data_IF_062702859002
#
_entry.id   IF_062702859002
#
_cell.length_a   1.000
_cell.length_b   1.000
_cell.length_c   1.000
_cell.angle_alpha   90.00
_cell.angle_beta   90.00
_cell.angle_gamma   90.00
#
_symmetry.space_group_name_H-M   'P 1'
#
loop_
_entity.id
_entity.type
_entity.pdbx_description
1 polymer ?
#
# COMPACT_ATOMS: atom_id res chain seq x y z
N UNK A 1 -20.32 12.59 -24.68
CA UNK A 1 -19.59 12.39 -25.50
C UNK A 1 -19.27 11.06 -25.05
N UNK A 2 -19.44 10.02 -26.06
CA UNK A 2 -19.68 8.53 -26.09
C UNK A 2 -18.32 8.14 -25.88
N UNK A 3 -18.14 7.50 -24.62
CA UNK A 3 -16.76 6.81 -24.91
C UNK A 3 -16.58 5.89 -26.25
N UNK A 4 -15.18 5.69 -26.68
CA UNK A 4 -14.57 5.07 -27.34
C UNK A 4 -14.96 3.77 -26.81
N UNK A 5 -14.99 2.61 -27.22
CA UNK A 5 -15.30 1.64 -26.72
C UNK A 5 -13.78 0.69 -26.94
N UNK A 6 -13.39 0.75 -25.94
CA UNK A 6 -12.06 -0.07 -25.88
C UNK A 6 -11.75 -1.30 -27.02
N UNK A 7 -11.41 -1.48 -27.57
CA UNK A 7 -11.77 -2.58 -28.20
C UNK A 7 -11.05 -3.69 -28.36
N UNK A 8 -9.52 -3.20 -27.65
CA UNK A 8 -8.88 -4.93 -26.57
C UNK A 8 -8.42 -4.22 -25.08
N UNK A 9 -9.43 -4.15 -24.50
CA UNK A 9 -9.76 -3.77 -23.24
C UNK A 9 -8.43 -4.90 -22.26
N UNK A 10 -7.69 -4.02 -21.53
CA UNK A 10 -6.37 -4.73 -20.66
C UNK A 10 -6.66 -3.79 -19.29
N UNK A 11 -6.84 -5.11 -18.20
CA UNK A 11 -6.95 -5.15 -16.51
C UNK A 11 -5.55 -4.91 -16.65
N UNK A 12 -5.40 -4.06 -15.45
CA UNK A 12 -4.37 -3.04 -14.79
C UNK A 12 -3.70 -4.52 -13.77
N UNK A 13 -2.86 -4.73 -13.35
CA UNK A 13 -1.85 -5.98 -12.31
C UNK A 13 -2.77 -5.66 -11.24
N UNK A 14 -3.59 -6.32 -10.73
CA UNK A 14 -4.67 -5.86 -9.48
C UNK A 14 -5.01 -7.55 -8.87
N UNK A 15 -4.69 -7.35 -7.06
CA UNK A 15 -4.59 -8.51 -6.53
C UNK A 15 -6.40 -8.89 -7.41
N UNK A 16 -6.81 -10.56 -7.08
CA UNK A 16 -7.60 -10.96 -6.56
C UNK A 16 -7.89 -12.45 -5.92
N UNK A 17 -8.91 -11.46 -4.63
CA UNK A 17 -9.53 -12.72 -3.43
C UNK A 17 -10.27 -13.02 -3.24
N UNK A 18 -10.58 -14.45 -3.17
CA UNK A 18 -12.11 -14.94 -2.80
C UNK A 18 -12.81 -14.24 -1.75
N UNK A 19 -13.71 -13.51 -1.64
CA UNK A 19 -14.77 -13.26 -0.40
C UNK A 19 -16.18 -14.20 -0.37
N UNK A 20 -16.58 -14.42 1.39
CA UNK A 20 -18.03 -14.75 1.45
C UNK A 20 -18.14 -13.40 1.50
N UNK A 21 -20.01 -13.24 0.77
CA UNK A 21 -20.35 -12.03 0.92
C UNK A 21 -22.44 -12.73 1.07
N UNK A 22 -22.74 -11.60 1.68
CA UNK A 22 -24.60 -11.88 1.92
C UNK A 22 -25.18 -12.34 0.42
N UNK A 23 -24.17 -12.10 -0.37
CA UNK A 23 -24.92 -12.87 -2.02
C UNK A 23 -24.19 -13.91 -2.70
N UNK A 24 -23.29 -14.47 -1.44
CA UNK A 24 -21.90 -15.61 -2.01
C UNK A 24 -21.02 -15.26 -2.10
N UNK A 25 -20.29 -16.59 -2.65
CA UNK A 25 -18.38 -16.59 -3.34
C UNK A 25 -18.47 -15.07 -3.94
N UNK A 26 -17.62 -14.45 -3.91
CA UNK A 26 -17.30 -13.38 -5.23
C UNK A 26 -15.81 -13.44 -4.88
N UNK A 27 -15.47 -12.15 -5.95
CA UNK A 27 -13.93 -12.45 -6.05
C UNK A 27 -13.86 -10.88 -5.89
N UNK A 28 -13.00 -10.49 -5.10
CA UNK A 28 -12.48 -8.63 -4.59
C UNK A 28 -11.51 -8.14 -5.88
N UNK A 29 -11.60 -7.67 -6.33
CA UNK A 29 -10.30 -7.10 -7.02
C UNK A 29 -9.62 -5.84 -6.58
N UNK A 30 -8.76 -5.62 -5.75
CA UNK A 30 -7.72 -4.92 -5.23
C UNK A 30 -6.76 -4.37 -5.93
N UNK A 31 -6.47 -2.99 -6.17
CA UNK A 31 -5.50 -2.30 -6.66
C UNK A 31 -4.35 -2.43 -5.49
N UNK A 32 -3.06 -3.30 -5.92
CA UNK A 32 -2.14 -2.51 -4.66
C UNK A 32 -1.19 -1.31 -4.82
N UNK A 33 -1.72 -0.62 -5.62
CA UNK A 33 -1.09 0.89 -5.57
C UNK A 33 -2.11 1.40 -4.94
N UNK A 34 -2.97 1.38 -4.51
CA UNK A 34 -4.26 1.89 -3.72
C UNK A 34 -4.39 3.63 -4.99
N UNK A 35 -4.42 3.16 -5.88
CA UNK A 35 -5.28 3.83 -7.13
C UNK A 35 -6.66 3.68 -7.51
N UNK A 36 -7.05 2.68 -7.29
CA UNK A 36 -8.20 1.75 -7.77
C UNK A 36 -9.13 1.94 -6.70
N UNK A 37 -10.47 2.31 -6.55
CA UNK A 37 -11.42 1.48 -5.42
C UNK A 37 -11.35 0.15 -5.24
N UNK A 38 -11.34 -0.68 -4.70
CA UNK A 38 -11.71 -1.92 -4.84
C UNK A 38 -13.46 -2.41 -5.22
N UNK A 39 -13.19 -3.14 -6.07
CA UNK A 39 -14.59 -3.95 -7.18
C UNK A 39 -14.64 -5.46 -6.96
N UNK A 40 -16.13 -5.56 -6.21
CA UNK A 40 -16.60 -7.08 -6.45
C UNK A 40 -17.27 -7.44 -7.37
N UNK A 41 -16.57 -8.84 -8.41
CA UNK A 41 -16.94 -9.22 -9.26
C UNK A 41 -17.69 -10.84 -8.95
N UNK A 42 -18.50 -11.32 -9.48
CA UNK A 42 -19.32 -12.14 -9.47
C UNK A 42 -17.99 -13.51 -10.08
N UNK A 43 -18.31 -14.39 -10.05
CA UNK A 43 -17.48 -15.62 -10.99
C UNK A 43 -17.11 -15.65 -12.24
N UNK A 44 -18.85 -15.16 -12.62
CA UNK A 44 -18.47 -15.10 -14.23
C UNK A 44 -17.95 -13.49 -14.68
N UNK A 45 -18.27 -13.34 -14.08
CA UNK A 45 -17.57 -11.54 -14.27
C UNK A 45 -15.87 -11.63 -14.07
N UNK A 46 -15.29 -12.40 -12.88
CA UNK A 46 -13.76 -11.96 -12.99
C UNK A 46 -13.45 -13.23 -14.04
N UNK A 47 -14.01 -14.28 -14.70
CA UNK A 47 -13.45 -15.07 -15.71
C UNK A 47 -13.13 -14.31 -16.75
N UNK A 48 -14.16 -13.41 -16.93
CA UNK A 48 -14.33 -12.66 -17.91
C UNK A 48 -12.84 -11.46 -18.18
N UNK A 49 -12.93 -10.70 -16.75
CA UNK A 49 -11.93 -9.78 -16.86
C UNK A 49 -10.51 -10.26 -16.62
N UNK A 50 -10.72 -11.85 -16.35
CA UNK A 50 -8.72 -12.57 -16.24
C UNK A 50 -8.46 -12.12 -17.78
N UNK A 51 -9.57 -12.17 -18.53
CA UNK A 51 -9.27 -12.39 -20.05
C UNK A 51 -8.64 -11.06 -21.11
N UNK A 52 -9.50 -10.11 -20.08
CA UNK A 52 -8.99 -8.59 -20.57
C UNK A 52 -7.31 -8.18 -20.57
N UNK A 53 -6.66 -8.75 -21.45
CA UNK A 53 -4.89 -8.92 -21.38
C UNK A 53 -4.64 -7.94 -22.60
N UNK A 54 -5.97 -7.46 -23.33
CA UNK A 54 -5.31 -6.16 -24.37
C UNK A 54 -5.43 -6.83 -25.72
N UNK A 55 -5.31 -7.94 -25.91
CA UNK A 55 -5.77 -9.30 -26.68
C UNK A 55 -6.55 -9.53 -27.73
N UNK A 56 -7.52 -9.73 -26.57
CA UNK A 56 -9.13 -10.52 -26.82
C UNK A 56 -9.73 -9.29 -27.28
N UNK A 57 -10.86 -9.64 -28.21
CA UNK A 57 -11.85 -8.93 -28.89
C UNK A 57 -12.83 -9.23 -28.05
N UNK A 58 -14.39 -8.63 -28.40
CA UNK A 58 -15.25 -8.47 -27.19
C UNK A 58 -16.06 -10.25 -28.36
N UNK A 59 -15.76 -10.69 -29.21
CA UNK A 59 -16.29 -11.59 -29.72
C UNK A 59 -15.34 -12.78 -29.23
N UNK A 60 -13.80 -12.88 -28.65
CA UNK A 60 -13.00 -13.89 -28.61
C UNK A 60 -13.29 -13.74 -26.54
N UNK A 61 -14.10 -12.67 -26.20
CA UNK A 61 -14.49 -13.07 -24.57
C UNK A 61 -15.70 -14.12 -24.44
N UNK A 62 -16.60 -13.87 -26.09
CA UNK A 62 -17.87 -14.41 -25.83
C UNK A 62 -17.68 -15.93 -26.29
N UNK A 63 -16.74 -16.31 -26.64
CA UNK A 63 -16.33 -18.11 -27.41
C UNK A 63 -15.30 -18.54 -26.14
N UNK A 64 -14.91 -17.35 -25.23
CA UNK A 64 -14.77 -18.55 -24.36
C UNK A 64 -15.18 -18.42 -23.13
N UNK A 65 -16.48 -17.45 -23.11
CA UNK A 65 -17.43 -17.24 -22.27
C UNK A 65 -17.74 -19.01 -22.51
N UNK A 66 -18.59 -19.10 -23.50
CA UNK A 66 -19.45 -20.52 -23.79
C UNK A 66 -18.37 -21.49 -23.71
N UNK A 67 -17.26 -21.52 -24.05
CA UNK A 67 -16.66 -22.90 -23.72
C UNK A 67 -16.77 -22.96 -22.72
N UNK A 68 -15.76 -22.04 -21.47
CA UNK A 68 -16.15 -22.11 -20.08
C UNK A 68 -17.69 -22.77 -19.60
N UNK A 69 -18.82 -22.02 -19.55
CA UNK A 69 -19.92 -22.03 -18.50
C UNK A 69 -20.97 -22.87 -19.66
N UNK A 70 -20.73 -22.99 -21.15
CA UNK A 70 -21.87 -23.62 -21.82
C UNK A 70 -23.05 -22.81 -22.43
N UNK A 71 -22.89 -21.47 -22.10
CA UNK A 71 -23.98 -20.50 -22.24
C UNK A 71 -23.55 -19.21 -23.55
N UNK A 72 -24.34 -18.88 -23.68
CA UNK A 72 -24.19 -17.57 -24.59
C UNK A 72 -24.37 -16.30 -23.80
N UNK A 73 -23.35 -15.68 -23.68
CA UNK A 73 -23.26 -14.29 -23.32
C UNK A 73 -23.50 -12.89 -24.31
N UNK A 74 -24.40 -11.94 -24.39
CA UNK A 74 -24.69 -10.83 -24.79
C UNK A 74 -23.55 -10.12 -24.83
N UNK A 75 -23.09 -9.46 -25.90
CA UNK A 75 -22.18 -8.43 -25.39
C UNK A 75 -22.12 -7.49 -24.65
N UNK A 76 -23.41 -6.48 -25.09
CA UNK A 76 -23.87 -5.72 -23.65
C UNK A 76 -23.56 -5.93 -22.14
N UNK A 77 -23.87 -7.06 -21.86
CA UNK A 77 -23.18 -7.50 -20.37
C UNK A 77 -21.58 -7.93 -20.64
N UNK A 78 -21.03 -7.68 -21.38
CA UNK A 78 -19.35 -7.53 -21.52
C UNK A 78 -19.34 -6.00 -21.85
N UNK A 79 -19.21 -5.28 -21.98
CA UNK A 79 -19.47 -4.16 -22.48
C UNK A 79 -19.35 -3.30 -21.40
N UNK A 80 -20.52 -3.87 -20.31
CA UNK A 80 -21.07 -3.27 -18.95
C UNK A 80 -20.42 -3.84 -18.39
N UNK A 81 -19.57 -4.74 -18.22
CA UNK A 81 -18.35 -5.48 -17.19
C UNK A 81 -17.11 -4.29 -17.62
N UNK A 82 -16.65 -3.88 -19.06
CA UNK A 82 -15.55 -3.19 -19.33
C UNK A 82 -15.74 -1.68 -18.85
N UNK A 83 -16.65 -1.52 -19.12
CA UNK A 83 -17.32 0.25 -18.56
C UNK A 83 -17.12 0.40 -17.31
N UNK A 84 -17.53 -0.73 -16.26
CA UNK A 84 -17.23 -1.01 -15.05
C UNK A 84 -16.24 -0.73 -14.64
N UNK A 85 -15.34 -1.50 -15.12
CA UNK A 85 -14.19 -1.39 -14.60
C UNK A 85 -13.23 -0.53 -15.28
N UNK A 86 -13.36 0.60 -16.55
CA UNK A 86 -12.89 1.77 -16.46
C UNK A 86 -13.22 3.05 -16.08
N UNK A 87 -14.37 2.70 -15.37
CA UNK A 87 -15.21 3.91 -14.21
C UNK A 87 -14.82 3.77 -13.29
N UNK A 88 -14.01 2.68 -12.72
CA UNK A 88 -13.08 2.21 -11.57
C UNK A 88 -11.78 2.04 -11.46
N UNK A 89 -11.16 2.67 -12.63
CA UNK A 89 -9.74 2.95 -13.14
C UNK A 89 -8.41 1.53 -13.00
N UNK A 90 -9.48 0.28 -13.24
CA UNK A 90 -8.65 -1.25 -13.07
C UNK A 90 -8.14 -1.46 -14.63
N UNK A 91 -8.74 -0.58 -15.66
CA UNK A 91 -7.97 -1.19 -17.13
C UNK A 91 -7.07 0.17 -17.63
N UNK A 92 -6.01 -0.38 -18.07
CA UNK A 92 -5.43 0.72 -18.69
C UNK A 92 -5.67 1.35 -20.13
N UNK A 93 -6.31 2.52 -19.72
CA UNK A 93 -6.99 3.58 -20.67
C UNK A 93 -6.44 4.57 -20.34
N UNK A 94 -6.66 5.58 -21.28
CA UNK A 94 -6.39 6.93 -21.06
C UNK A 94 -7.12 7.93 -19.97
N UNK A 95 -8.13 7.16 -19.22
CA UNK A 95 -8.55 7.81 -18.07
C UNK A 95 -8.11 7.28 -17.01
N UNK A 96 -7.51 6.51 -16.62
CA UNK A 96 -6.51 5.47 -16.04
C UNK A 96 -5.07 6.37 -15.73
N UNK A 97 -4.41 6.84 -17.17
CA UNK A 97 -3.19 7.68 -16.80
C UNK A 97 -3.61 9.24 -16.60
N UNK A 98 -4.78 9.87 -16.77
CA UNK A 98 -5.18 11.36 -16.05
C UNK A 98 -5.25 11.18 -14.64
N UNK A 99 -6.28 10.02 -13.99
CA UNK A 99 -6.26 10.02 -12.91
C UNK A 99 -4.59 9.69 -12.47
N UNK A 100 -3.73 8.75 -12.68
CA UNK A 100 -2.70 8.62 -12.39
C UNK A 100 -1.37 10.05 -12.36
N UNK A 101 -1.74 10.65 -12.96
CA UNK A 101 -1.14 11.93 -13.14
C UNK A 101 -1.76 13.19 -12.35
N UNK A 102 -2.98 13.22 -12.04
CA UNK A 102 -3.81 13.74 -11.27
C UNK A 102 -3.15 13.32 -9.80
N UNK A 103 -2.79 12.02 -9.69
CA UNK A 103 -2.73 11.74 -8.03
C UNK A 103 -0.93 12.19 -7.70
N UNK A 104 -0.34 11.86 -8.87
CA UNK A 104 1.19 12.25 -8.37
C UNK A 104 1.55 13.85 -8.29
N UNK A 105 0.28 14.57 -8.82
CA UNK A 105 0.68 16.15 -8.77
C UNK A 105 -0.05 16.21 -7.99
N UNK A 106 -1.22 15.84 -6.93
CA UNK A 106 -1.39 16.08 -5.66
C UNK A 106 -0.18 16.01 -4.84
N UNK A 107 -0.10 14.42 -5.12
CA UNK A 107 1.38 13.81 -4.11
C UNK A 107 2.14 14.97 -3.99
N UNK A 108 3.10 15.11 -5.46
CA UNK A 108 3.88 15.73 -5.17
C UNK A 108 3.89 17.42 -4.60
N UNK A 109 3.08 17.97 -5.11
CA UNK A 109 2.31 19.21 -4.24
C UNK A 109 2.33 19.14 -2.36
N UNK A 110 1.86 17.84 -1.81
CA UNK A 110 1.44 17.87 -0.29
C UNK A 110 3.05 18.02 0.28
N UNK A 111 3.20 18.19 1.18
CA UNK A 111 4.83 17.95 2.04
C UNK A 111 4.31 17.12 3.08
N UNK A 112 3.02 16.31 2.90
CA UNK A 112 2.53 15.75 4.03
C UNK A 112 2.14 14.12 3.26
N UNK A 113 2.78 12.78 4.36
CA UNK A 113 1.73 11.17 3.78
C UNK A 113 0.95 11.58 4.57
N UNK A 114 -0.19 11.47 4.55
CA UNK A 114 -1.20 10.86 4.79
C UNK A 114 -1.41 9.63 5.34
N UNK A 115 -2.09 9.47 6.59
CA UNK A 115 -2.20 8.16 6.99
C UNK A 115 -3.12 6.86 6.60
N UNK A 116 -2.11 6.49 5.64
CA UNK A 116 -3.19 5.68 4.26
C UNK A 116 -3.52 4.54 4.97
N UNK A 117 -3.35 3.90 5.89
CA UNK A 117 -3.96 2.84 6.87
C UNK A 117 -4.85 3.02 7.85
N UNK A 118 -5.38 4.74 8.36
CA UNK A 118 -6.07 4.59 9.75
C UNK A 118 -7.49 4.13 8.95
N UNK A 119 -8.03 3.63 10.06
CA UNK A 119 -9.41 3.18 9.67
C UNK A 119 -9.50 1.47 8.93
N UNK A 120 -8.63 0.84 8.46
CA UNK A 120 -8.35 0.30 7.47
C UNK A 120 -7.63 -0.94 8.32
N UNK A 121 -6.78 -0.53 8.60
CA UNK A 121 -5.17 -1.46 9.32
C UNK A 121 -5.20 -1.31 10.60
N UNK A 122 -5.55 -0.38 11.32
CA UNK A 122 -5.85 0.42 12.75
C UNK A 122 -6.73 1.04 13.31
N UNK A 123 -7.35 1.66 14.50
CA UNK A 123 -8.25 2.38 14.11
C UNK A 123 -8.12 4.31 14.13
N UNK A 124 -8.46 4.90 13.36
CA UNK A 124 -8.38 6.49 13.12
C UNK A 124 -8.66 7.22 14.13
N UNK A 125 -9.32 6.82 15.56
CA UNK A 125 -8.93 7.36 16.37
C UNK A 125 -8.50 7.40 17.37
N UNK A 126 -7.38 9.07 17.69
CA UNK A 126 -6.56 8.59 18.23
C UNK A 126 -6.17 8.11 19.91
N UNK A 127 -8.05 8.16 20.25
CA UNK A 127 -8.13 7.31 21.65
C UNK A 127 -7.84 5.65 21.71
N UNK A 128 -8.38 5.23 20.63
CA UNK A 128 -9.11 4.15 20.14
C UNK A 128 -7.49 3.32 20.03
N UNK A 129 -6.99 4.18 19.33
CA UNK A 129 -5.80 4.37 18.76
C UNK A 129 -4.62 3.50 19.77
N UNK A 130 -4.54 4.50 21.08
CA UNK A 130 -3.72 4.57 22.32
C UNK A 130 -3.77 3.00 22.63
N UNK A 131 -5.05 3.22 22.99
CA UNK A 131 -6.24 2.14 23.77
C UNK A 131 -5.70 0.86 22.84
N UNK A 132 -5.55 0.83 21.54
CA UNK A 132 -5.23 -0.51 20.88
C UNK A 132 -3.99 -0.80 20.92
N UNK A 133 -2.86 0.13 20.95
CA UNK A 133 -1.26 -0.28 20.75
C UNK A 133 -1.09 -0.63 22.48
N UNK A 134 -1.95 0.09 23.13
CA UNK A 134 -1.25 -0.27 24.57
C UNK A 134 -2.05 -1.62 24.86
N UNK A 135 -2.58 -2.07 24.62
CA UNK A 135 -3.53 -3.81 24.97
C UNK A 135 -2.36 -4.67 24.29
N UNK A 136 -1.72 -4.45 23.45
CA UNK A 136 -0.36 -5.27 23.01
C UNK A 136 0.89 -5.38 23.71
N UNK A 137 1.25 -4.11 24.47
CA UNK A 137 2.40 -3.73 25.09
C UNK A 137 2.10 -4.10 26.27
N UNK A 138 1.12 -4.09 27.11
CA UNK A 138 0.66 -5.18 28.47
C UNK A 138 1.19 -6.17 28.89
N UNK A 139 0.66 -6.99 27.29
CA UNK A 139 0.74 -8.49 27.58
C UNK A 139 2.75 -9.02 27.39
N UNK A 140 3.23 -7.90 26.78
CA UNK A 140 4.68 -8.09 26.74
C UNK A 140 5.64 -7.79 28.10
N UNK A 141 6.44 -8.71 28.29
CA UNK A 141 6.95 -8.41 29.24
C UNK A 141 8.35 -7.07 29.45
N UNK A 142 8.28 -6.54 30.04
CA UNK A 142 9.81 -5.70 30.15
C UNK A 142 10.66 -6.16 30.50
N UNK A 143 12.30 -5.82 28.84
CA UNK A 143 13.10 -6.00 29.16
C UNK A 143 14.32 -4.95 28.82
N UNK A 144 15.06 -4.45 29.72
CA UNK A 144 15.99 -3.45 29.23
C UNK A 144 17.08 -4.08 28.93
N UNK A 145 17.79 -3.25 27.52
CA UNK A 145 18.82 -4.11 26.73
C UNK A 145 20.01 -2.60 27.14
N UNK A 146 21.20 -2.80 27.59
CA UNK A 146 21.91 -1.49 27.71
C UNK A 146 22.44 -1.29 26.22
N UNK A 147 22.48 -0.10 25.83
CA UNK A 147 23.64 0.04 24.46
C UNK A 147 22.83 -0.52 23.20
N UNK A 148 21.45 -0.34 23.19
CA UNK A 148 20.29 -1.07 22.07
C UNK A 148 20.50 0.18 20.73
N UNK A 149 21.00 -0.09 19.85
CA UNK A 149 21.00 1.02 18.93
C UNK A 149 19.75 0.92 17.65
N UNK A 150 19.22 -0.72 17.66
CA UNK A 150 18.10 -0.77 16.15
C UNK A 150 17.75 -2.40 16.76
N UNK A 151 16.30 -2.23 16.07
CA UNK A 151 15.60 -3.79 16.18
C UNK A 151 15.21 -4.19 14.97
N UNK A 152 14.66 -5.23 14.88
CA UNK A 152 13.84 -5.71 14.01
C UNK A 152 12.70 -5.95 13.93
N UNK A 153 11.32 -5.07 13.54
CA UNK A 153 9.78 -5.61 13.97
C UNK A 153 9.31 -6.31 12.36
N UNK A 154 8.24 -6.98 13.01
CA UNK A 154 7.44 -6.91 11.83
C UNK A 154 6.60 -6.00 11.18
N UNK A 155 5.97 -6.14 10.28
CA UNK A 155 5.25 -5.47 9.10
C UNK A 155 3.99 -6.15 8.94
N UNK A 156 3.83 -7.49 9.55
CA UNK A 156 2.36 -7.58 9.03
C UNK A 156 1.03 -6.73 9.76
N UNK A 157 -0.37 -7.23 9.59
CA UNK A 157 -1.58 -6.94 10.02
C UNK A 157 -1.34 -6.38 11.82
N UNK A 158 -1.50 -5.95 12.58
CA UNK A 158 -1.13 -5.27 14.16
C UNK A 158 -1.92 -6.76 15.04
N UNK A 159 -2.94 -6.74 14.28
CA UNK A 159 -3.90 -7.93 14.93
C UNK A 159 -3.48 -8.92 15.13
N UNK A 160 -2.59 -9.58 14.07
CA UNK A 160 -2.04 -10.85 13.69
C UNK A 160 -0.45 -10.90 14.23
N UNK A 161 0.35 -9.65 14.26
CA UNK A 161 1.64 -9.64 14.71
C UNK A 161 1.66 -8.60 16.53
N UNK A 162 0.69 -8.78 16.79
CA UNK A 162 0.94 -7.91 18.42
C UNK A 162 1.75 -8.27 19.48
N UNK A 163 1.88 -9.46 19.77
CA UNK A 163 2.89 -9.70 20.68
C UNK A 163 4.18 -9.86 20.30
N UNK A 164 4.50 -10.08 18.40
CA UNK A 164 6.18 -9.81 18.50
C UNK A 164 5.98 -7.67 18.44
N UNK A 165 5.23 -7.31 17.94
CA UNK A 165 5.47 -5.84 18.06
C UNK A 165 5.67 -5.35 19.42
N UNK A 166 4.98 -5.80 20.26
CA UNK A 166 4.82 -5.54 21.55
C UNK A 166 6.44 -5.77 22.18
N UNK A 167 6.70 -7.30 22.06
CA UNK A 167 8.14 -7.76 22.30
C UNK A 167 9.06 -6.57 22.30
N UNK A 168 8.86 -6.11 20.99
CA UNK A 168 9.93 -5.36 20.19
C UNK A 168 9.91 -3.79 20.83
N UNK A 169 8.72 -3.13 20.71
CA UNK A 169 8.32 -2.07 21.12
C UNK A 169 8.57 -1.50 22.92
N UNK A 170 8.52 -2.71 23.72
CA UNK A 170 9.11 -2.63 25.32
C UNK A 170 10.25 -2.66 25.42
N UNK A 171 11.05 -3.33 24.77
CA UNK A 171 12.86 -3.40 24.79
C UNK A 171 12.89 -2.06 24.29
N UNK A 172 12.40 -1.05 23.47
CA UNK A 172 12.67 0.07 23.10
C UNK A 172 12.48 1.33 24.15
N UNK A 173 11.03 1.00 24.69
CA UNK A 173 10.65 1.71 25.84
C UNK A 173 11.40 2.06 26.88
N UNK A 174 12.37 0.74 27.09
CA UNK A 174 13.26 0.60 28.41
C UNK A 174 14.48 1.40 28.15
N UNK A 175 14.97 2.00 26.75
CA UNK A 175 16.00 2.76 26.59
C UNK A 175 15.82 4.47 26.39
N UNK A 176 16.43 4.39 25.57
CA UNK A 176 17.40 5.89 25.44
C UNK A 176 16.24 6.89 24.42
N UNK A 177 15.70 7.65 24.39
CA UNK A 177 14.53 8.28 23.54
C UNK A 177 15.50 8.92 23.09
N UNK A 178 15.86 8.98 21.20
CA UNK A 178 16.19 9.35 20.02
C UNK A 178 15.65 10.27 19.64
N UNK A 179 16.38 11.34 19.12
CA UNK A 179 15.92 12.72 18.39
C UNK A 179 16.03 12.49 16.83
N UNK A 180 16.49 10.92 16.46
CA UNK A 180 16.25 10.20 14.88
C UNK A 180 16.07 8.76 14.89
N UNK A 181 15.18 8.38 14.15
CA UNK A 181 15.15 7.11 14.00
C UNK A 181 14.93 6.58 12.55
N UNK A 182 16.12 5.76 11.91
CA UNK A 182 16.17 5.35 10.41
C UNK A 182 15.00 3.91 10.16
N UNK A 183 14.68 4.26 9.67
CA UNK A 183 13.19 2.99 9.42
C UNK A 183 13.76 2.39 7.93
N UNK A 184 14.72 1.41 7.69
CA UNK A 184 14.09 0.58 6.93
C UNK A 184 12.98 -0.81 6.59
N UNK A 185 12.01 -0.30 5.50
CA UNK A 185 10.85 -1.03 5.31
C UNK A 185 11.19 -1.30 3.73
N UNK A 186 10.37 -2.72 4.16
CA UNK A 186 10.38 -3.03 2.78
C UNK A 186 8.86 -2.72 1.64
N UNK A 187 9.21 -2.24 0.52
CA UNK A 187 8.12 -2.20 -0.11
C UNK A 187 8.17 -3.08 -1.18
N UNK A 188 6.12 -3.11 -0.93
CA UNK A 188 5.52 -4.44 -1.65
C UNK A 188 5.28 -4.53 -3.29
N UNK A 189 5.39 -3.13 -3.88
CA UNK A 189 5.39 -2.56 -5.22
C UNK A 189 7.06 -2.75 -5.91
N UNK A 190 6.78 -2.57 -7.18
CA UNK A 190 7.78 -2.93 -7.80
C UNK A 190 8.89 -0.94 -7.55
N UNK A 191 10.32 -1.11 -7.69
CA UNK A 191 10.82 -0.11 -7.52
C UNK A 191 11.84 -0.20 -7.93
N UNK A 192 12.36 1.01 -9.07
CA UNK A 192 13.58 1.27 -9.98
C UNK A 192 14.98 1.32 -8.90
N UNK A 193 14.82 2.36 -8.25
CA UNK A 193 16.04 2.77 -7.06
C UNK A 193 15.92 1.20 -6.25
N UNK A 194 17.40 0.64 -5.40
CA UNK A 194 17.48 0.14 -4.35
C UNK A 194 16.76 0.69 -3.27
N UNK A 195 17.00 2.02 -3.03
CA UNK A 195 16.06 2.72 -1.75
C UNK A 195 15.03 4.28 -2.71
N UNK A 196 14.14 3.92 -1.83
CA UNK A 196 13.33 5.07 -1.91
C UNK A 196 13.02 6.01 -0.73
N UNK A 197 13.45 7.58 -0.72
CA UNK A 197 13.30 8.27 0.01
C UNK A 197 12.04 8.93 -0.12
N UNK A 198 11.67 10.20 1.03
CA UNK A 198 11.12 10.86 1.16
C UNK A 198 11.59 11.86 1.57
N UNK A 199 10.72 13.88 1.55
CA UNK A 199 11.03 14.62 2.35
C UNK A 199 10.14 14.85 2.77
N UNK A 200 8.80 14.20 2.54
CA UNK A 200 7.73 14.62 3.03
C UNK A 200 7.42 13.91 5.08
N UNK A 201 6.77 14.98 5.59
CA UNK A 201 6.40 14.16 7.26
C UNK A 201 5.28 13.36 6.49
N UNK A 202 5.20 12.65 8.07
CA UNK A 202 4.20 11.39 7.80
C UNK A 202 3.39 11.73 9.08
N UNK A 203 2.12 11.82 8.48
CA UNK A 203 0.75 12.35 9.47
C UNK A 203 0.37 10.51 9.88
N UNK A 204 -0.33 10.40 11.55
CA UNK A 204 -0.80 8.86 11.69
C UNK A 204 -1.97 9.93 12.64
N UNK A 205 -2.72 8.92 13.09
CA UNK A 205 -3.56 10.02 14.13
C UNK A 205 -3.29 10.19 15.32
N UNK A 206 -2.01 10.11 15.81
CA UNK A 206 -1.36 10.50 17.29
C UNK A 206 -0.26 12.14 16.82
N UNK A 207 -0.43 12.18 15.30
CA UNK A 207 0.21 13.38 14.91
C UNK A 207 1.44 13.52 13.79
N UNK A 208 2.28 14.13 13.56
CA UNK A 208 2.62 13.95 12.16
C UNK A 208 3.89 13.97 12.91
N UNK A 209 4.93 13.19 11.91
CA UNK A 209 6.78 13.26 12.72
C UNK A 209 7.47 13.92 10.62
N UNK A 210 7.92 14.61 12.02
CA UNK A 210 9.25 15.35 10.02
C UNK A 210 9.99 14.59 10.05
N UNK A 211 10.64 14.19 8.82
CA UNK A 211 11.35 13.82 8.35
C UNK A 211 12.68 14.53 7.96
N UNK A 212 14.06 14.63 8.31
CA UNK A 212 15.06 14.44 8.47
C UNK A 212 15.45 15.13 6.77
N UNK A 213 15.05 16.41 6.54
CA UNK A 213 15.27 16.48 5.02
C UNK A 213 17.31 16.70 5.04
N UNK A 214 17.58 17.33 5.80
CA UNK A 214 19.11 17.31 5.56
C UNK A 214 20.10 15.98 5.27
N UNK A 215 19.61 14.65 6.17
CA UNK A 215 20.02 13.55 5.82
C UNK A 215 19.35 12.60 4.63
N UNK A 216 18.28 13.13 3.61
CA UNK A 216 17.53 12.72 2.68
C UNK A 216 18.40 13.37 1.50
N UNK A 217 18.95 14.71 1.87
CA UNK A 217 20.00 15.55 0.35
C UNK A 217 21.52 14.62 0.94
N UNK A 218 21.64 14.81 1.59
CA UNK A 218 23.09 14.16 1.97
C UNK A 218 23.03 12.52 1.05
N UNK A 219 22.09 12.21 1.32
CA UNK A 219 21.94 10.62 1.16
C UNK A 219 22.18 10.51 -0.75
N UNK A 220 21.18 11.57 -1.18
CA UNK A 220 21.14 11.87 -2.32
C UNK A 220 22.19 12.03 -3.28
N UNK A 221 23.06 12.89 -2.72
CA UNK A 221 24.49 13.18 -3.16
C UNK A 221 24.94 12.12 -3.01
N UNK A 222 25.33 11.11 -2.11
CA UNK A 222 26.00 10.17 -2.00
C UNK A 222 26.03 8.86 -2.90
N UNK A 223 24.56 8.70 -3.41
CA UNK A 223 24.22 7.51 -3.90
C UNK A 223 23.75 7.74 -5.45
N UNK A 224 24.37 7.05 -6.21
CA UNK A 224 24.38 6.65 -8.28
C UNK A 224 23.23 6.75 -8.54
N UNK A 225 22.09 6.62 -8.13
CA UNK A 225 20.84 6.99 -8.48
C UNK A 225 20.11 8.37 -7.76
N UNK A 226 18.88 8.02 -8.18
CA UNK A 226 17.96 9.35 -7.51
C UNK A 226 16.80 8.31 -6.66
N UNK A 227 17.15 8.79 -5.36
CA UNK A 227 16.59 8.19 -4.42
C UNK A 227 15.16 8.71 -4.03
N UNK A 228 14.52 9.54 -4.69
CA UNK A 228 13.32 10.43 -5.17
C UNK A 228 12.62 9.45 -5.70
N UNK A 229 12.53 9.30 -7.04
CA UNK A 229 12.48 8.90 -8.36
C UNK A 229 11.29 7.78 -8.06
N UNK A 230 11.25 6.93 -7.22
CA UNK A 230 9.99 6.49 -6.55
C UNK A 230 9.33 6.78 -5.17
N UNK A 231 9.64 8.32 -5.10
CA UNK A 231 8.84 8.41 -3.40
C UNK A 231 7.25 8.55 -3.49
N UNK A 232 6.44 8.52 -4.70
CA UNK A 232 5.12 8.32 -5.10
C UNK A 232 4.78 6.76 -4.04
N UNK A 233 5.89 5.82 -4.17
CA UNK A 233 5.18 4.30 -3.40
C UNK A 233 5.19 4.08 -1.84
N UNK A 234 5.51 5.55 -1.62
CA UNK A 234 5.32 5.77 0.10
C UNK A 234 3.89 6.06 0.44
N UNK A 235 2.82 6.60 -0.38
CA UNK A 235 1.43 7.22 -0.34
C UNK A 235 0.96 5.85 0.44
N UNK A 236 0.92 4.86 0.07
CA UNK A 236 0.14 3.37 -0.49
C UNK A 236 1.05 2.24 0.75
N UNK A 237 2.08 2.88 1.05
CA UNK A 237 3.35 1.78 1.71
C UNK A 237 2.90 1.72 3.05
N UNK A 238 2.88 0.46 3.97
CA UNK A 238 2.10 0.45 5.40
C UNK A 238 3.11 0.32 6.31
N UNK A 239 4.77 -0.38 5.50
CA UNK A 239 5.83 -0.80 6.40
C UNK A 239 6.26 0.16 7.61
N UNK A 240 6.65 1.24 7.06
CA UNK A 240 6.90 2.48 8.10
C UNK A 240 6.45 2.75 8.79
N UNK A 241 4.81 3.28 8.04
CA UNK A 241 3.45 3.81 9.29
C UNK A 241 3.45 2.84 10.41
N UNK A 242 3.19 2.05 9.91
CA UNK A 242 2.71 1.04 11.33
C UNK A 242 4.14 0.63 12.40
N UNK A 243 5.19 0.80 12.35
CA UNK A 243 6.24 1.37 12.85
C UNK A 243 6.35 2.58 13.63
N UNK A 244 5.61 3.14 12.60
CA UNK A 244 5.51 4.95 13.46
C UNK A 244 4.48 5.52 14.92
N UNK A 245 3.13 4.55 14.64
CA UNK A 245 2.65 4.02 15.13
C UNK A 245 2.92 4.19 17.06
N UNK A 246 3.92 2.87 16.96
CA UNK A 246 4.24 2.60 18.55
C UNK A 246 5.53 3.41 18.80
N UNK A 247 6.32 4.17 17.97
CA UNK A 247 7.23 5.29 17.87
C UNK A 247 6.46 6.59 19.14
N UNK A 248 5.34 6.77 18.18
CA UNK A 248 4.90 8.19 18.46
C UNK A 248 3.84 7.64 20.08
N UNK A 249 3.13 6.05 20.36
CA UNK A 249 2.80 5.99 21.54
C UNK A 249 3.94 6.13 22.51
N UNK A 250 4.89 5.63 22.42
CA UNK A 250 6.01 5.74 23.09
C UNK A 250 6.51 7.07 23.36
N UNK A 251 7.05 7.84 22.72
CA UNK A 251 8.12 8.87 22.59
C UNK A 251 7.24 10.11 21.77
N UNK A 252 6.04 9.98 21.87
CA UNK A 252 4.76 11.93 21.07
C UNK A 252 5.70 11.78 19.56
N UNK A 253 6.02 13.41 19.57
CA UNK A 253 6.70 13.71 18.01
C UNK A 253 7.77 14.24 18.25
N UNK A 254 8.42 14.14 19.43
CA UNK A 254 9.79 15.14 20.01
C UNK A 254 10.72 14.42 18.96
N UNK A 255 10.65 13.62 17.73
CA UNK A 255 12.04 13.19 17.15
C UNK A 255 11.50 13.37 15.41
N UNK A 256 12.58 13.01 14.64
CA UNK A 256 12.63 13.37 13.43
C UNK A 256 12.80 11.62 12.99
N UNK A 257 12.31 10.95 11.63
CA UNK A 257 12.47 9.95 11.33
C UNK A 257 13.45 10.15 10.06
N UNK A 258 13.71 9.19 9.11
CA UNK A 258 14.38 8.69 7.90
C UNK A 258 13.91 7.56 7.63
N UNK A 259 12.55 7.68 6.51
CA UNK A 259 11.58 6.92 6.31
C UNK A 259 12.65 6.10 4.84
N UNK A 260 13.09 4.70 5.21
CA UNK A 260 13.55 4.25 3.75
C UNK A 260 12.69 2.89 3.21
N UNK A 261 12.41 2.96 2.00
CA UNK A 261 12.01 2.24 1.30
C UNK A 261 12.98 1.32 0.82
N UNK A 262 12.88 -0.21 0.57
CA UNK A 262 13.69 -1.02 0.27
C UNK A 262 13.30 -2.37 -0.36
N UNK A 263 13.71 -1.63 -1.94
CA UNK A 263 13.27 -3.23 -2.66
C UNK A 263 13.65 -4.52 -2.36
N UNK A 264 13.47 -5.58 -3.08
CA UNK A 264 14.09 -7.23 -3.07
C UNK A 264 15.73 -7.28 -3.60
N UNK A 265 16.75 -7.40 -2.66
CA UNK A 265 17.46 -7.54 -3.20
C UNK A 265 17.92 -8.75 -3.78
N UNK A 266 17.26 -9.79 -3.75
CA UNK A 266 17.64 -10.88 -4.68
C UNK A 266 18.01 -10.81 -5.98
N UNK A 267 17.69 -10.12 -6.53
CA UNK A 267 18.14 -9.46 -7.96
C UNK A 267 20.09 -9.32 -7.65
N UNK A 268 20.40 -8.83 -6.39
CA UNK A 268 21.78 -8.64 -6.29
C UNK A 268 22.67 -9.59 -5.38
N UNK A 269 22.18 -11.20 -4.79
CA UNK A 269 22.34 -12.06 -4.14
C UNK A 269 22.37 -13.23 -5.41
N UNK A 270 24.24 -13.12 -6.08
CA UNK A 270 24.30 -14.19 -6.65
C UNK A 270 25.31 -15.41 -5.90
#
# INVERSE_FOLDING_TARGET
MILQAVELPKLRPVEALPVETGRGRMVALRDPWGISPEVLLSEEAFFLAAQLDGRNTLRDLQVAYMRRFGEIIFGERIEELIRTLDEHYLLETPRFQQHLQELKGRWQDSPVREAAFAGKGYPADPAELRSYLEGFLEEASPRRLDGLRGVVAPHIDLGRGGPCYASVYRALAEGDHPSLVVIFGTCHLPMKAPFALTEKAFRTPLGALRTACDLVEEIREAVPFDPLEDEFLHRNEHTVELQLLFLQHLWGDGFEILPILCRSFAHYVE
#
